data_IF_934326803107
#
_entry.id   IF_934326803107
#
_cell.length_a   1.000
_cell.length_b   1.000
_cell.length_c   1.000
_cell.angle_alpha   90.00
_cell.angle_beta   90.00
_cell.angle_gamma   90.00
#
_symmetry.space_group_name_H-M   'P 1'
#
loop_
_entity.id
_entity.type
_entity.pdbx_description
1 polymer ?
#
# COMPACT_ATOMS: atom_id res chain seq x y z
N UNK A 1 -1.21 9.61 -30.32
CA UNK A 1 -1.43 9.75 -31.33
C UNK A 1 -2.20 8.05 -31.83
N UNK A 2 -2.80 8.34 -33.16
CA UNK A 2 -3.96 7.54 -33.41
C UNK A 2 -3.88 7.17 -34.79
N UNK A 3 -4.08 6.11 -34.91
CA UNK A 3 -4.01 4.94 -36.18
C UNK A 3 -5.63 4.70 -36.46
N UNK A 4 -5.93 5.25 -37.88
CA UNK A 4 -7.21 4.22 -37.64
C UNK A 4 -6.91 3.93 -39.22
N UNK A 5 -8.46 3.19 -39.79
CA UNK A 5 -8.91 3.21 -40.80
C UNK A 5 -8.71 4.53 -41.91
N UNK A 6 -8.44 5.28 -41.64
CA UNK A 6 -8.10 6.66 -42.34
C UNK A 6 -6.46 6.72 -42.56
N UNK A 7 -6.01 5.99 -41.44
CA UNK A 7 -4.23 6.30 -41.83
C UNK A 7 -4.08 4.98 -42.73
N UNK A 8 -3.18 6.43 -43.95
CA UNK A 8 -2.53 6.06 -45.36
C UNK A 8 -1.24 5.81 -45.43
N UNK A 9 -0.99 6.69 -44.64
CA UNK A 9 1.18 6.91 -44.23
C UNK A 9 2.02 5.25 -44.58
N UNK A 10 2.38 4.99 -45.42
CA UNK A 10 2.83 3.65 -45.32
C UNK A 10 4.05 3.27 -43.65
N UNK A 11 3.77 1.92 -43.73
CA UNK A 11 4.79 1.49 -42.57
C UNK A 11 6.33 2.16 -43.10
N UNK A 12 7.09 1.96 -44.27
CA UNK A 12 8.29 2.61 -44.44
C UNK A 12 8.28 3.91 -44.11
N UNK A 13 7.29 4.63 -44.77
CA UNK A 13 7.88 6.42 -44.17
C UNK A 13 7.45 6.29 -42.78
N UNK A 14 6.75 5.81 -41.82
CA UNK A 14 6.53 6.12 -40.68
C UNK A 14 7.95 5.22 -40.25
N UNK A 15 8.90 4.83 -40.41
CA UNK A 15 9.72 4.28 -40.03
C UNK A 15 11.25 5.55 -40.25
N UNK A 16 10.76 6.25 -41.42
CA UNK A 16 11.65 7.70 -41.29
C UNK A 16 11.29 8.58 -40.50
N UNK A 17 9.94 8.79 -40.52
CA UNK A 17 9.60 9.95 -39.40
C UNK A 17 10.25 9.43 -37.97
N UNK A 18 9.93 8.35 -37.51
CA UNK A 18 10.64 7.50 -36.04
C UNK A 18 12.08 7.38 -36.24
N UNK A 19 12.36 7.36 -36.95
CA UNK A 19 14.13 6.86 -37.23
C UNK A 19 14.78 7.84 -36.11
N UNK A 20 14.24 9.19 -35.31
CA UNK A 20 15.32 9.95 -34.48
C UNK A 20 14.36 9.59 -33.13
N UNK A 21 13.36 9.58 -32.98
CA UNK A 21 11.93 9.44 -31.82
C UNK A 21 13.23 7.97 -30.90
N UNK A 22 13.06 8.26 -29.85
CA UNK A 22 13.74 7.29 -28.54
C UNK A 22 13.30 7.42 -27.79
N UNK A 23 12.21 8.58 -27.51
CA UNK A 23 11.44 8.49 -25.81
C UNK A 23 10.13 8.85 -26.64
N UNK A 24 9.26 7.99 -26.42
CA UNK A 24 8.12 8.38 -26.59
C UNK A 24 7.16 9.05 -25.41
N UNK A 25 6.15 10.25 -25.52
CA UNK A 25 5.97 10.15 -24.45
C UNK A 25 4.15 10.68 -24.48
N UNK A 26 3.07 10.53 -24.12
CA UNK A 26 1.94 10.06 -24.46
C UNK A 26 0.98 8.77 -25.33
N UNK A 27 0.06 8.93 -25.34
CA UNK A 27 -0.65 7.64 -25.94
C UNK A 27 -0.69 7.40 -27.02
N UNK A 28 -0.20 5.93 -27.45
CA UNK A 28 -0.16 5.33 -29.23
C UNK A 28 -1.54 4.43 -28.68
N UNK A 29 -2.50 4.81 -29.90
CA UNK A 29 -3.53 4.05 -30.63
C UNK A 29 -3.60 3.18 -31.37
N UNK A 30 -4.09 2.20 -31.71
CA UNK A 30 -4.56 1.45 -33.33
C UNK A 30 -6.05 1.25 -33.24
N UNK A 31 -6.53 1.67 -33.81
CA UNK A 31 -8.07 1.15 -34.19
C UNK A 31 -8.83 1.07 -35.75
N UNK A 32 -9.12 -0.29 -35.79
CA UNK A 32 -9.55 -0.51 -37.40
C UNK A 32 -8.39 -0.23 -38.25
N UNK A 33 -7.25 0.10 -37.70
CA UNK A 33 -6.39 0.23 -38.77
C UNK A 33 -5.70 -0.61 -39.53
N UNK A 34 -5.46 -0.14 -41.15
CA UNK A 34 -4.98 -1.02 -42.08
C UNK A 34 -3.65 -1.94 -41.97
N UNK A 35 -2.82 -1.32 -40.82
CA UNK A 35 -1.40 -2.12 -40.73
C UNK A 35 -1.16 -3.79 -40.28
N UNK A 36 -0.50 -3.85 -40.68
CA UNK A 36 0.00 -5.28 -40.45
C UNK A 36 1.13 -5.42 -39.18
N UNK A 37 2.29 -4.63 -38.92
CA UNK A 37 3.25 -4.08 -38.14
C UNK A 37 3.17 -2.87 -37.58
N UNK A 38 3.81 -2.87 -36.41
CA UNK A 38 4.31 -1.80 -36.03
C UNK A 38 5.33 -1.24 -36.07
N UNK A 39 6.43 -2.18 -36.87
CA UNK A 39 7.75 -1.92 -36.59
C UNK A 39 8.69 -0.53 -36.73
N UNK A 40 7.89 0.23 -37.07
CA UNK A 40 8.04 2.15 -36.88
C UNK A 40 9.08 2.06 -35.60
N UNK A 41 7.76 1.98 -34.70
CA UNK A 41 8.47 1.86 -33.33
C UNK A 41 9.32 0.92 -32.58
N UNK A 42 10.28 0.03 -33.22
CA UNK A 42 10.67 -0.60 -33.13
C UNK A 42 12.46 -0.30 -32.15
N UNK A 43 12.60 1.04 -32.72
CA UNK A 43 13.52 2.24 -32.41
C UNK A 43 13.29 2.75 -30.93
N UNK A 44 12.23 2.82 -30.41
CA UNK A 44 11.98 3.44 -29.30
C UNK A 44 12.32 2.47 -28.18
N UNK A 45 12.96 3.62 -27.05
CA UNK A 45 13.96 2.81 -26.15
C UNK A 45 13.13 2.95 -24.81
N UNK A 46 11.74 4.10 -24.66
CA UNK A 46 11.14 4.20 -23.97
C UNK A 46 9.80 4.85 -24.47
N UNK A 47 8.66 4.41 -23.87
CA UNK A 47 7.13 4.66 -23.97
C UNK A 47 6.43 5.27 -22.77
N UNK A 48 6.52 6.80 -21.91
CA UNK A 48 5.85 7.26 -21.06
C UNK A 48 4.62 7.66 -21.52
N UNK A 49 3.36 6.86 -21.15
CA UNK A 49 2.26 7.26 -21.02
C UNK A 49 1.09 7.00 -20.04
N UNK A 50 1.92 7.28 -19.07
CA UNK A 50 0.84 7.48 -17.56
C UNK A 50 0.16 8.86 -17.95
N UNK A 51 -1.28 8.94 -17.53
CA UNK A 51 -1.97 8.21 -17.28
C UNK A 51 -2.92 6.95 -17.94
N UNK A 52 -2.37 7.23 -19.23
CA UNK A 52 -2.83 6.55 -20.74
C UNK A 52 -2.51 5.30 -20.82
N UNK A 53 -2.97 4.50 -21.89
CA UNK A 53 -3.10 3.37 -22.14
C UNK A 53 -2.27 2.86 -23.30
N UNK A 54 -1.18 2.08 -23.99
CA UNK A 54 -1.40 1.76 -25.15
C UNK A 54 -2.83 0.59 -26.03
N UNK A 55 -3.12 1.36 -26.90
CA UNK A 55 -4.37 0.26 -27.54
C UNK A 55 -4.13 0.08 -29.24
N UNK A 56 -4.91 -1.01 -29.15
CA UNK A 56 -5.08 -1.87 -30.29
C UNK A 56 -6.20 -2.50 -30.25
N UNK A 57 -7.01 -2.05 -31.25
CA UNK A 57 -8.61 -2.07 -31.09
C UNK A 57 -9.11 -2.39 -32.43
N UNK A 58 -9.31 -3.87 -32.96
CA UNK A 58 -10.01 -4.56 -33.95
C UNK A 58 -9.60 -4.34 -35.45
N UNK A 59 -7.99 -4.36 -35.28
CA UNK A 59 -6.84 -4.35 -36.28
C UNK A 59 -6.96 -5.36 -37.04
N UNK A 60 -7.70 -5.12 -38.53
CA UNK A 60 -8.10 -7.02 -39.50
C UNK A 60 -6.25 -7.42 -39.72
N UNK A 61 -5.82 -6.57 -39.96
CA UNK A 61 -4.47 -7.16 -40.22
C UNK A 61 -3.45 -7.03 -39.67
N UNK A 62 -3.41 -6.94 -38.24
CA UNK A 62 -2.45 -6.88 -37.11
C UNK A 62 -1.78 -8.13 -36.81
N UNK A 63 -0.94 -8.08 -37.15
CA UNK A 63 -0.21 -9.93 -37.14
C UNK A 63 0.80 -9.70 -36.47
N UNK A 64 1.66 -8.86 -35.41
CA UNK A 64 3.07 -8.69 -34.96
C UNK A 64 2.80 -7.40 -34.31
N UNK A 65 3.42 -7.40 -32.86
CA UNK A 65 3.99 -6.33 -31.79
C UNK A 65 5.24 -6.35 -31.76
N UNK A 66 5.70 -5.44 -32.46
CA UNK A 66 7.15 -5.18 -31.83
C UNK A 66 7.81 -4.11 -31.79
N UNK A 67 8.23 -3.49 -30.30
CA UNK A 67 8.50 -2.53 -29.91
C UNK A 67 10.03 -2.42 -29.87
N UNK A 68 10.65 -3.38 -30.48
CA UNK A 68 11.57 -3.47 -29.77
C UNK A 68 12.49 -3.55 -28.25
N UNK A 69 13.36 -5.01 -28.26
CA UNK A 69 13.63 -6.25 -27.20
C UNK A 69 13.84 -5.02 -25.66
N UNK A 70 14.47 -3.60 -25.72
CA UNK A 70 14.95 -2.96 -24.79
C UNK A 70 13.98 -1.72 -24.45
N UNK A 71 12.70 -1.81 -25.24
CA UNK A 71 11.75 -0.97 -24.93
C UNK A 71 11.20 -0.62 -23.47
N UNK A 72 11.47 -0.01 -22.58
CA UNK A 72 10.76 0.12 -21.41
C UNK A 72 9.21 1.15 -21.58
N UNK A 73 8.07 0.29 -20.84
CA UNK A 73 7.09 0.46 -20.98
C UNK A 73 6.63 1.15 -19.09
N UNK A 74 6.05 2.76 -18.99
CA UNK A 74 5.03 3.04 -18.18
C UNK A 74 3.63 2.90 -18.18
N UNK A 75 2.99 2.34 -19.32
CA UNK A 75 1.94 2.14 -19.50
C UNK A 75 0.98 0.69 -19.25
N UNK A 76 -0.40 0.79 -18.86
CA UNK A 76 -1.13 -0.43 -19.41
C UNK A 76 -1.38 -0.33 -21.14
N UNK A 77 -1.83 -1.91 -21.29
CA UNK A 77 -2.40 -2.15 -22.35
C UNK A 77 -3.32 -2.99 -22.64
N UNK A 78 -4.16 -2.58 -24.09
CA UNK A 78 -5.19 -2.96 -24.28
C UNK A 78 -5.33 -3.48 -25.65
N UNK A 79 -5.18 -4.95 -25.68
CA UNK A 79 -4.85 -5.84 -27.25
C UNK A 79 -6.32 -6.15 -27.28
N UNK A 80 -7.24 -5.61 -28.16
CA UNK A 80 -8.90 -6.45 -28.44
C UNK A 80 -8.78 -6.35 -29.75
N UNK A 81 -9.54 -7.72 -29.90
CA UNK A 81 -10.13 -8.11 -31.42
C UNK A 81 -9.05 -7.71 -32.59
N UNK A 82 -8.20 -8.45 -32.30
CA UNK A 82 -6.62 -8.47 -33.11
C UNK A 82 -6.82 -10.06 -33.70
N UNK A 83 -7.84 -10.21 -35.13
CA UNK A 83 -8.18 -11.46 -35.25
C UNK A 83 -6.90 -12.45 -36.30
N UNK A 84 -5.62 -11.71 -36.48
CA UNK A 84 -4.42 -12.44 -36.70
C UNK A 84 -3.04 -12.06 -35.85
N UNK A 85 -3.62 -11.29 -34.46
CA UNK A 85 -2.50 -11.04 -33.71
C UNK A 85 -2.21 -12.08 -32.77
N UNK A 86 -0.98 -13.29 -33.04
CA UNK A 86 -0.69 -13.56 -31.31
C UNK A 86 -0.12 -12.79 -30.86
N UNK A 87 -0.96 -12.43 -29.61
CA UNK A 87 -0.61 -11.82 -28.76
C UNK A 87 0.51 -12.18 -27.43
N UNK A 88 0.05 -13.62 -27.14
CA UNK A 88 1.47 -14.27 -26.56
C UNK A 88 2.46 -14.00 -26.79
N UNK A 89 3.37 -13.82 -28.02
CA UNK A 89 4.13 -14.05 -27.70
C UNK A 89 4.75 -12.36 -27.68
N UNK A 90 4.24 -11.53 -27.89
CA UNK A 90 4.39 -10.00 -27.63
C UNK A 90 4.27 -10.13 -25.95
N UNK A 91 3.69 -10.67 -25.31
CA UNK A 91 3.34 -10.61 -23.39
C UNK A 91 5.10 -11.85 -22.94
N UNK A 92 5.65 -12.88 -23.63
CA UNK A 92 6.31 -13.92 -23.48
C UNK A 92 7.85 -12.50 -23.62
N UNK A 93 7.91 -11.92 -24.51
CA UNK A 93 8.94 -10.94 -24.91
C UNK A 93 9.13 -10.23 -23.98
N UNK A 94 8.26 -9.70 -23.41
CA UNK A 94 8.36 -8.38 -22.23
C UNK A 94 7.42 -9.17 -21.12
N UNK A 95 7.88 -9.54 -20.46
CA UNK A 95 8.07 -10.12 -18.69
C UNK A 95 7.96 -8.27 -18.34
N UNK A 96 6.72 -8.12 -17.04
CA UNK A 96 6.57 -7.07 -16.34
C UNK A 96 5.50 -6.18 -16.62
N UNK A 97 4.97 -6.02 -17.41
CA UNK A 97 3.65 -5.42 -18.37
C UNK A 97 2.99 -4.58 -17.37
N UNK A 98 2.35 -3.69 -17.54
CA UNK A 98 1.87 -3.23 -16.53
C UNK A 98 0.41 -3.61 -17.36
N UNK A 99 -1.05 -3.98 -16.40
CA UNK A 99 -2.31 -3.92 -16.71
C UNK A 99 -2.23 -4.37 -18.16
N UNK A 100 -2.35 -6.03 -18.01
CA UNK A 100 -2.83 -5.98 -19.62
C UNK A 100 -4.06 -6.81 -19.84
N UNK A 101 -4.48 -6.11 -20.57
CA UNK A 101 -6.13 -6.27 -21.36
C UNK A 101 -6.10 -7.13 -22.64
N UNK A 102 -6.15 -8.45 -23.14
CA UNK A 102 -5.85 -8.84 -24.03
C UNK A 102 -7.05 -9.97 -24.18
N UNK A 103 -7.56 -9.83 -25.36
CA UNK A 103 -9.02 -10.82 -25.47
C UNK A 103 -9.20 -10.59 -27.13
N UNK A 104 -10.24 -11.78 -27.34
CA UNK A 104 -10.54 -11.73 -28.55
C UNK A 104 -9.41 -12.00 -29.85
N UNK A 105 -8.31 -12.11 -29.63
CA UNK A 105 -7.18 -12.14 -30.65
C UNK A 105 -7.11 -13.25 -31.05
N UNK A 106 -5.82 -13.62 -32.05
CA UNK A 106 -5.35 -14.98 -32.64
C UNK A 106 -5.22 -16.08 -31.28
N UNK A 107 -4.44 -15.53 -30.64
CA UNK A 107 -4.16 -15.77 -28.85
C UNK A 107 -4.10 -14.62 -28.17
N UNK A 108 -4.61 -14.80 -26.80
CA UNK A 108 -4.65 -13.58 -25.86
C UNK A 108 -3.07 -13.96 -25.23
N UNK A 109 -2.56 -13.15 -24.58
CA UNK A 109 -1.41 -12.98 -23.81
C UNK A 109 -1.84 -13.70 -22.37
N UNK A 110 -0.60 -14.35 -21.58
CA UNK A 110 -1.50 -15.44 -20.82
C UNK A 110 -2.23 -14.81 -19.61
N UNK A 111 -2.58 -15.47 -18.42
CA UNK A 111 -3.18 -14.93 -17.67
C UNK A 111 -5.16 -15.32 -18.02
N UNK A 112 -5.96 -14.52 -17.18
CA UNK A 112 -7.14 -14.37 -16.84
C UNK A 112 -7.57 -12.67 -16.99
N UNK A 113 -8.52 -12.42 -17.40
CA UNK A 113 -9.36 -11.16 -17.58
C UNK A 113 -9.82 -11.55 -16.24
N UNK A 114 -9.59 -10.11 -14.77
CA UNK A 114 -10.85 -10.03 -13.81
C UNK A 114 -11.22 -8.82 -13.69
N UNK A 115 -11.19 -8.02 -14.85
CA UNK A 115 -12.65 -6.76 -15.57
C UNK A 115 -13.36 -7.57 -15.81
N UNK A 116 -14.88 -6.71 -16.17
CA UNK A 116 -15.81 -7.31 -16.70
C UNK A 116 -16.45 -8.35 -16.18
N UNK A 117 -16.02 -8.59 -14.63
CA UNK A 117 -16.55 -9.98 -13.89
C UNK A 117 -17.96 -10.02 -14.70
N UNK A 118 -18.72 -9.35 -14.72
CA UNK A 118 -20.34 -9.61 -15.24
C UNK A 118 -20.43 -10.22 -16.27
N UNK A 119 -19.40 -10.20 -17.36
CA UNK A 119 -19.45 -11.23 -18.73
C UNK A 119 -18.53 -12.59 -18.72
N UNK A 120 -18.25 -13.09 -17.03
CA UNK A 120 -17.25 -14.10 -16.64
C UNK A 120 -18.30 -15.22 -16.05
N UNK A 121 -17.18 -16.26 -15.98
CA UNK A 121 -18.09 -17.49 -15.41
C UNK A 121 -16.61 -18.11 -14.42
N UNK A 122 -17.59 -18.82 -12.96
CA UNK A 122 -15.94 -19.35 -12.77
C UNK A 122 -14.90 -20.32 -13.14
N UNK A 123 -15.32 -21.13 -14.95
CA UNK A 123 -14.67 -21.74 -15.57
C UNK A 123 -13.16 -20.29 -16.12
N UNK A 124 -13.60 -19.38 -16.24
CA UNK A 124 -12.72 -18.48 -17.41
C UNK A 124 -11.39 -18.25 -15.69
N UNK A 125 -11.77 -18.66 -14.96
CA UNK A 125 -10.22 -18.51 -13.61
C UNK A 125 -9.68 -19.89 -13.16
N UNK A 126 -10.69 -20.83 -13.67
CA UNK A 126 -9.91 -22.28 -13.23
C UNK A 126 -8.21 -22.36 -13.73
N UNK A 127 -7.66 -22.86 -13.01
CA UNK A 127 -6.27 -22.75 -13.29
C UNK A 127 -5.57 -21.84 -13.74
N UNK A 128 -6.25 -20.38 -13.66
CA UNK A 128 -5.69 -19.07 -13.87
C UNK A 128 -4.56 -18.61 -12.75
N UNK A 129 -3.58 -18.46 -12.52
CA UNK A 129 -2.04 -18.13 -11.65
C UNK A 129 -2.11 -16.63 -11.66
N UNK A 130 -2.60 -16.20 -12.86
CA UNK A 130 -1.76 -14.79 -12.73
C UNK A 130 -3.68 -14.21 -13.61
N UNK A 131 -4.26 -13.00 -13.20
CA UNK A 131 -4.94 -12.04 -12.78
C UNK A 131 -4.27 -10.67 -14.12
N UNK A 132 -4.63 -10.59 -15.36
CA UNK A 132 -3.33 -9.18 -15.77
C UNK A 132 -3.99 -8.03 -15.95
N UNK A 133 -5.29 -8.10 -14.99
CA UNK A 133 -6.01 -6.73 -14.80
C UNK A 133 -6.65 -6.52 -13.37
N UNK A 134 -7.94 -5.83 -12.67
CA UNK A 134 -8.20 -5.82 -11.87
C UNK A 134 -9.27 -6.84 -11.29
N UNK A 135 -9.34 -7.51 -10.42
CA UNK A 135 -10.02 -8.36 -9.63
C UNK A 135 -11.42 -7.86 -8.84
N UNK A 136 -12.43 -7.71 -9.28
CA UNK A 136 -13.43 -7.57 -8.74
C UNK A 136 -14.80 -8.36 -8.42
N UNK A 137 -14.45 -8.29 -6.82
CA UNK A 137 -15.80 -8.95 -6.59
C UNK A 137 -16.94 -8.20 -5.75
N UNK A 138 -18.20 -7.74 -6.69
CA UNK A 138 -19.47 -6.87 -6.51
C UNK A 138 -20.65 -7.89 -6.42
N UNK A 139 -21.36 -7.69 -5.11
CA UNK A 139 -22.83 -8.35 -5.16
C UNK A 139 -23.75 -8.22 -5.99
N UNK A 140 -23.89 -7.13 -6.92
CA UNK A 140 -24.94 -7.38 -8.11
C UNK A 140 -24.42 -8.21 -8.97
N UNK A 141 -23.02 -8.89 -9.50
CA UNK A 141 -22.58 -9.46 -10.55
C UNK A 141 -23.09 -10.93 -9.63
N UNK A 142 -22.95 -11.31 -8.79
CA UNK A 142 -23.47 -12.44 -7.83
C UNK A 142 -24.66 -13.09 -7.58
N UNK A 143 -25.56 -11.96 -7.69
CA UNK A 143 -26.76 -12.49 -7.38
C UNK A 143 -27.78 -13.28 -8.07
N UNK A 144 -27.32 -13.67 -9.16
CA UNK A 144 -28.14 -14.68 -10.34
C UNK A 144 -27.32 -16.05 -10.94
N UNK A 145 -25.99 -16.36 -10.15
CA UNK A 145 -25.49 -17.50 -10.79
C UNK A 145 -24.57 -18.45 -9.99
N UNK A 146 -24.60 -18.44 -8.45
CA UNK A 146 -24.20 -19.72 -8.04
C UNK A 146 -22.63 -19.32 -7.90
N UNK A 147 -21.57 -18.58 -7.42
CA UNK A 147 -20.64 -18.27 -8.04
C UNK A 147 -19.62 -19.47 -7.34
N UNK A 148 -18.69 -20.37 -8.08
CA UNK A 148 -17.98 -21.19 -7.22
C UNK A 148 -16.36 -21.19 -6.77
N UNK A 149 -16.41 -19.72 -5.76
CA UNK A 149 -15.05 -19.55 -5.06
C UNK A 149 -13.80 -20.35 -5.65
N UNK A 150 -14.13 -21.29 -5.20
CA UNK A 150 -13.21 -22.63 -5.61
C UNK A 150 -12.07 -22.07 -6.89
N UNK A 151 -12.83 -21.70 -7.63
CA UNK A 151 -12.43 -21.86 -9.10
C UNK A 151 -11.46 -20.55 -8.81
N UNK A 152 -11.09 -19.72 -8.87
CA UNK A 152 -10.01 -18.77 -7.68
C UNK A 152 -9.20 -18.89 -7.11
N UNK A 153 -8.96 -20.41 -6.71
CA UNK A 153 -8.15 -20.75 -5.93
C UNK A 153 -6.62 -20.89 -6.26
N UNK A 154 -6.64 -21.16 -7.05
CA UNK A 154 -5.15 -21.28 -8.29
C UNK A 154 -4.78 -19.79 -8.65
N UNK A 155 -5.04 -18.49 -8.31
CA UNK A 155 -4.51 -17.27 -8.58
C UNK A 155 -3.45 -17.09 -7.72
N UNK A 156 -2.15 -16.39 -8.01
CA UNK A 156 -1.31 -16.76 -7.13
C UNK A 156 -1.03 -14.57 -7.29
N UNK A 157 -1.09 -14.44 -8.76
CA UNK A 157 -0.88 -13.03 -9.03
C UNK A 157 -1.83 -11.75 -9.19
N UNK A 158 -2.37 -10.86 -8.90
CA UNK A 158 -3.09 -10.08 -9.20
C UNK A 158 -2.44 -8.91 -9.68
N UNK A 159 -2.26 -7.92 -11.23
CA UNK A 159 -1.45 -6.92 -11.68
C UNK A 159 -1.97 -5.71 -11.38
N UNK A 160 -3.26 -5.48 -11.22
CA UNK A 160 -3.72 -4.57 -10.45
C UNK A 160 -4.84 -4.75 -8.81
N UNK A 161 -5.75 -3.63 -9.14
CA UNK A 161 -6.76 -3.38 -7.75
C UNK A 161 -7.25 -4.65 -7.51
N UNK A 162 -7.66 -5.48 -6.27
CA UNK A 162 -8.64 -6.15 -5.55
C UNK A 162 -9.45 -5.86 -4.74
N UNK A 163 -11.01 -5.59 -5.62
CA UNK A 163 -12.04 -5.17 -5.00
C UNK A 163 -12.73 -6.34 -4.43
N UNK A 164 -13.62 -5.93 -3.13
CA UNK A 164 -14.50 -6.96 -2.37
C UNK A 164 -15.40 -5.93 -1.96
N UNK A 165 -16.94 -5.87 -2.97
CA UNK A 165 -17.93 -4.85 -1.98
C UNK A 165 -18.93 -5.51 -2.26
N UNK A 166 -19.55 -5.33 -0.94
CA UNK A 166 -20.98 -5.66 -0.85
C UNK A 166 -21.19 -6.65 -0.87
N UNK A 167 -20.41 -8.10 -0.31
CA UNK A 167 -20.64 -9.32 -0.75
C UNK A 167 -20.62 -9.90 0.44
N UNK A 168 -21.68 -11.39 0.31
CA UNK A 168 -22.08 -12.23 1.26
C UNK A 168 -20.70 -12.86 1.54
N UNK A 169 -19.48 -12.59 1.48
CA UNK A 169 -18.40 -13.49 1.65
C UNK A 169 -17.91 -13.68 3.41
N UNK A 170 -17.97 -15.05 4.02
CA UNK A 170 -17.51 -14.93 5.54
C UNK A 170 -15.92 -14.89 5.46
N UNK A 171 -15.54 -14.92 3.97
CA UNK A 171 -13.96 -15.10 4.70
C UNK A 171 -13.16 -14.89 3.09
N UNK A 172 -12.02 -14.04 2.88
CA UNK A 172 -11.29 -14.58 1.35
C UNK A 172 -10.18 -15.62 0.79
N UNK A 173 -10.72 -16.36 2.14
CA UNK A 173 -9.80 -17.72 2.18
C UNK A 173 -9.39 -18.57 0.60
N UNK A 174 -10.66 -18.57 0.01
CA UNK A 174 -10.96 -18.87 -1.74
C UNK A 174 -9.33 -17.94 -2.24
N UNK A 175 -9.32 -17.27 -2.20
CA UNK A 175 -7.95 -16.43 -2.72
C UNK A 175 -6.61 -17.29 -2.19
N UNK A 176 -6.54 -18.40 -1.98
CA UNK A 176 -5.68 -18.98 -0.28
C UNK A 176 -4.28 -19.59 -1.80
N UNK A 177 -4.18 -19.24 -2.84
CA UNK A 177 -2.36 -19.09 -3.41
C UNK A 177 -2.10 -17.80 -3.41
N UNK A 178 -2.87 -16.94 -3.77
CA UNK A 178 -2.71 -15.38 -3.84
C UNK A 178 -1.39 -14.73 -3.15
N UNK A 179 -0.28 -14.67 -3.66
CA UNK A 179 0.95 -14.31 -3.02
C UNK A 179 1.55 -12.68 -3.90
N UNK A 180 0.91 -12.03 -4.16
CA UNK A 180 1.02 -10.43 -4.94
C UNK A 180 0.26 -9.76 -5.78
N UNK A 181 -0.18 -8.91 -5.32
CA UNK A 181 -0.91 -7.75 -5.28
C UNK A 181 0.02 -5.99 -6.41
N UNK A 182 -0.06 -5.93 -7.63
CA UNK A 182 0.77 -5.17 -7.91
C UNK A 182 -0.55 -4.06 -8.05
N UNK A 183 -0.49 -2.28 -7.58
CA UNK A 183 -1.13 -1.55 -7.05
C UNK A 183 -1.58 -1.09 -8.93
N UNK A 184 -2.72 -0.25 -9.05
CA UNK A 184 -3.13 0.02 -10.16
C UNK A 184 -2.64 1.09 -10.96
N UNK A 185 -2.78 1.14 -12.10
CA UNK A 185 -2.06 2.11 -13.00
C UNK A 185 -3.54 3.67 -13.23
N UNK A 186 -4.88 2.78 -13.02
CA UNK A 186 -5.78 3.77 -12.68
C UNK A 186 -6.35 4.48 -11.76
N UNK A 187 -6.07 3.37 -10.70
CA UNK A 187 -7.37 4.38 -9.27
C UNK A 187 -6.00 4.88 -8.48
N UNK A 188 -6.61 6.28 -7.88
CA UNK A 188 -5.88 6.91 -7.32
C UNK A 188 -6.21 7.00 -5.85
N UNK A 189 -7.36 5.97 -5.59
CA UNK A 189 -7.92 5.88 -4.29
C UNK A 189 -7.49 4.36 -3.30
N UNK A 190 -7.43 3.50 -3.77
CA UNK A 190 -7.06 2.18 -3.47
C UNK A 190 -6.57 0.83 -3.98
N UNK A 191 -5.34 0.57 -4.19
CA UNK A 191 -5.01 -1.11 -4.40
C UNK A 191 -5.94 -2.33 -4.01
N UNK A 192 -6.32 -2.38 -2.87
CA UNK A 192 -6.87 -3.32 -2.39
C UNK A 192 -8.40 -2.34 -1.79
N UNK A 193 -9.71 -2.48 -2.09
CA UNK A 193 -10.91 -1.97 -1.67
C UNK A 193 -11.51 -2.96 -1.00
N UNK A 194 -11.91 -3.47 0.05
CA UNK A 194 -12.70 -4.30 0.77
C UNK A 194 -13.75 -3.68 1.30
N UNK A 195 -15.00 -3.56 1.21
CA UNK A 195 -15.89 -2.86 2.19
C UNK A 195 -17.15 -2.97 1.74
N UNK A 196 -17.91 -2.97 2.91
CA UNK A 196 -19.34 -3.20 2.89
C UNK A 196 -19.95 -4.98 3.09
N UNK A 197 -18.83 -5.54 3.42
CA UNK A 197 -18.90 -6.94 3.29
C UNK A 197 -19.55 -7.28 4.83
N UNK A 198 -21.04 -7.12 5.54
CA UNK A 198 -21.53 -7.70 6.48
C UNK A 198 -20.92 -9.27 7.03
N UNK A 199 -21.09 -10.03 6.32
CA UNK A 199 -20.56 -11.12 6.86
C UNK A 199 -18.95 -11.49 6.90
N UNK A 200 -17.97 -10.84 6.34
CA UNK A 200 -16.72 -11.08 6.00
C UNK A 200 -16.00 -10.82 7.55
N UNK A 201 -16.07 -11.90 7.98
CA UNK A 201 -15.27 -11.65 9.65
C UNK A 201 -14.15 -11.92 9.44
N UNK A 202 -13.50 -12.75 8.07
CA UNK A 202 -11.25 -12.24 8.19
C UNK A 202 -11.42 -12.16 6.83
N UNK A 203 -9.94 -11.81 6.91
CA UNK A 203 -9.15 -11.41 5.99
C UNK A 203 -8.70 -13.03 5.06
N UNK A 204 -7.55 -13.48 5.62
CA UNK A 204 -7.99 -15.17 5.39
C UNK A 204 -6.95 -15.08 4.07
N UNK A 205 -6.44 -14.52 3.73
CA UNK A 205 -5.24 -14.80 2.49
C UNK A 205 -3.87 -15.04 3.14
N UNK A 206 -3.37 -16.06 3.21
CA UNK A 206 -2.59 -16.33 4.03
C UNK A 206 -0.79 -16.79 3.51
N UNK A 207 -0.79 -16.35 2.37
CA UNK A 207 0.34 -16.48 1.29
C UNK A 207 0.67 -15.43 0.86
N UNK A 208 -0.43 -14.02 0.89
CA UNK A 208 0.04 -12.57 0.48
C UNK A 208 1.34 -12.28 1.39
N UNK A 209 2.09 -11.76 0.36
CA UNK A 209 3.44 -11.53 0.97
C UNK A 209 3.88 -10.01 0.06
N UNK A 210 3.65 -9.55 -1.09
CA UNK A 210 4.30 -8.63 -2.03
C UNK A 210 3.23 -8.24 -2.38
N UNK A 211 3.04 -6.54 -1.83
CA UNK A 211 2.12 -5.79 -2.65
C UNK A 211 2.69 -4.43 -3.05
N UNK A 212 2.74 -4.62 -4.12
CA UNK A 212 4.00 -3.62 -4.68
C UNK A 212 3.39 -2.16 -5.57
N UNK A 213 3.61 -1.01 -5.20
CA UNK A 213 2.78 0.24 -5.42
C UNK A 213 3.29 0.24 -6.90
N UNK A 214 2.29 0.78 -7.70
CA UNK A 214 2.83 1.43 -9.20
C UNK A 214 2.66 2.70 -8.90
N UNK A 215 1.61 3.93 -7.98
CA UNK A 215 2.28 4.90 -7.55
C UNK A 215 3.40 5.27 -6.63
N UNK A 216 3.69 6.20 -6.14
CA UNK A 216 4.34 6.41 -5.04
C UNK A 216 4.08 5.61 -3.52
N UNK A 217 2.39 5.23 -3.26
CA UNK A 217 2.15 4.60 -2.39
C UNK A 217 0.92 3.56 -3.03
N UNK A 218 1.21 2.51 -1.87
CA UNK A 218 0.23 1.43 -1.74
C UNK A 218 -0.50 1.50 -0.82
N UNK A 219 -2.00 1.97 -1.52
CA UNK A 219 -2.86 2.00 -0.31
C UNK A 219 -4.13 1.13 -0.23
N UNK A 220 -4.44 0.98 0.62
CA UNK A 220 -5.93 -0.33 0.77
C UNK A 220 -6.77 0.79 1.78
N UNK A 221 -8.17 0.27 1.53
CA UNK A 221 -9.17 0.54 2.30
C UNK A 221 -9.89 -0.93 3.31
N UNK A 222 -10.20 -1.06 4.63
CA UNK A 222 -11.13 -1.90 4.95
C UNK A 222 -12.29 -1.08 5.36
N UNK A 223 -13.72 -0.90 4.85
CA UNK A 223 -14.65 -0.19 5.54
C UNK A 223 -15.62 -0.98 5.82
N UNK A 224 -16.64 -0.61 6.98
CA UNK A 224 -18.11 -1.48 7.15
C UNK A 224 -18.06 -2.47 6.62
N UNK A 225 -17.05 -3.86 7.06
CA UNK A 225 -16.96 -5.29 6.97
C UNK A 225 -17.62 -5.38 8.08
N UNK A 226 -18.04 -6.68 8.15
CA UNK A 226 -18.62 -6.81 9.93
C UNK A 226 -17.79 -6.72 11.17
N UNK A 227 -18.28 -6.25 12.20
CA UNK A 227 -17.53 -5.80 13.44
C UNK A 227 -16.56 -6.53 13.84
N UNK A 228 -16.69 -7.84 13.76
CA UNK A 228 -15.21 -9.09 13.86
C UNK A 228 -14.57 -9.04 13.29
N UNK A 229 -14.32 -8.62 11.88
CA UNK A 229 -13.54 -8.24 10.65
C UNK A 229 -12.12 -8.19 11.43
N UNK A 230 -11.22 -9.85 11.04
CA UNK A 230 -9.57 -9.70 11.90
C UNK A 230 -8.64 -10.32 11.02
N UNK A 231 -7.69 -9.69 10.88
CA UNK A 231 -6.59 -9.94 10.77
C UNK A 231 -5.86 -10.88 11.59
N UNK A 232 -5.11 -11.76 11.30
CA UNK A 232 -3.39 -12.47 11.80
C UNK A 232 -2.78 -11.30 11.79
N UNK A 233 -1.94 -11.33 13.18
CA UNK A 233 -0.18 -10.92 13.11
C UNK A 233 0.57 -10.69 11.95
N UNK A 234 0.91 -12.14 11.43
CA UNK A 234 1.55 -12.19 10.14
C UNK A 234 0.61 -11.89 8.77
N UNK A 235 -0.57 -12.16 8.65
CA UNK A 235 -0.99 -11.23 7.47
C UNK A 235 -0.69 -9.21 7.61
N UNK A 236 -1.50 -8.51 8.79
CA UNK A 236 -1.23 -7.65 9.44
C UNK A 236 0.36 -6.82 9.02
N UNK A 237 1.19 -8.24 9.08
CA UNK A 237 2.73 -7.42 9.22
C UNK A 237 2.83 -7.48 7.70
N UNK A 238 1.97 -8.28 6.71
CA UNK A 238 2.06 -7.76 5.42
C UNK A 238 2.20 -6.38 5.26
N UNK A 239 0.76 -5.66 5.44
CA UNK A 239 0.41 -4.50 5.19
C UNK A 239 1.74 -3.35 5.81
N UNK A 240 2.03 -3.69 7.08
CA UNK A 240 3.66 -3.04 7.75
C UNK A 240 4.65 -3.12 6.74
N UNK A 241 4.99 -4.32 6.55
CA UNK A 241 6.14 -4.32 5.98
C UNK A 241 6.58 -3.70 4.57
N UNK A 242 5.62 -3.89 3.78
CA UNK A 242 4.89 -3.50 2.58
C UNK A 242 4.41 -1.64 2.69
N UNK A 243 4.68 -0.73 3.90
CA UNK A 243 4.22 0.21 3.85
C UNK A 243 3.14 0.81 3.29
N UNK A 244 2.08 0.28 3.66
CA UNK A 244 0.78 0.06 3.07
C UNK A 244 0.37 1.11 3.59
N UNK A 245 -0.43 2.43 2.79
CA UNK A 245 -1.37 3.32 3.55
C UNK A 245 -2.73 2.80 3.58
N UNK A 246 -3.47 3.36 5.01
CA UNK A 246 -4.57 2.76 4.94
C UNK A 246 -5.86 3.89 4.87
N UNK A 247 -6.68 4.14 4.35
CA UNK A 247 -7.89 4.75 3.97
C UNK A 247 -8.56 4.64 5.20
N UNK A 248 -9.76 3.97 5.32
CA UNK A 248 -10.11 2.72 6.25
C UNK A 248 -9.77 1.64 6.91
N UNK A 249 -9.37 1.69 8.18
CA UNK A 249 -9.26 0.24 8.68
C UNK A 249 -9.91 0.04 9.46
N UNK A 250 -11.61 -0.91 9.47
CA UNK A 250 -12.27 -1.20 10.76
C UNK A 250 -12.33 -2.55 10.65
N UNK A 251 -11.25 -2.89 11.46
CA UNK A 251 -10.69 -4.13 11.67
C UNK A 251 -10.00 -4.58 12.94
N UNK A 252 -10.10 -5.37 13.72
CA UNK A 252 -9.34 -5.96 14.70
C UNK A 252 -8.45 -7.28 14.57
N UNK A 253 -7.69 -7.79 15.53
CA UNK A 253 -6.73 -8.65 15.84
C UNK A 253 -7.34 -9.96 16.08
N UNK A 254 -7.09 -10.98 15.50
CA UNK A 254 -7.87 -12.06 15.39
C UNK A 254 -7.72 -12.56 17.14
N UNK A 255 -8.31 -13.52 17.69
CA UNK A 255 -8.09 -13.91 19.08
C UNK A 255 -7.30 -15.43 18.51
N UNK A 256 -6.22 -15.92 19.29
CA UNK A 256 -5.20 -16.85 19.34
C UNK A 256 -4.51 -16.77 18.39
N UNK A 257 -3.79 -15.16 18.17
CA UNK A 257 -2.15 -15.48 17.15
C UNK A 257 -1.12 -16.10 18.40
N UNK A 258 -1.33 -17.40 17.64
CA UNK A 258 -0.30 -18.35 18.46
C UNK A 258 1.18 -17.81 18.76
N UNK A 259 1.75 -16.95 18.10
CA UNK A 259 3.57 -16.67 18.34
C UNK A 259 3.72 -15.41 18.99
N UNK A 260 2.72 -14.59 20.22
CA UNK A 260 3.36 -13.96 21.15
C UNK A 260 3.21 -14.11 22.11
N UNK A 261 4.11 -13.30 22.98
CA UNK A 261 4.06 -13.21 24.51
C UNK A 261 3.03 -12.72 25.22
N UNK A 262 1.80 -13.00 25.57
CA UNK A 262 1.02 -11.94 26.09
C UNK A 262 1.11 -11.47 27.52
N UNK A 263 1.33 -10.43 27.13
CA UNK A 263 2.07 -9.18 28.25
C UNK A 263 0.47 -9.63 29.66
N UNK A 264 0.86 -9.77 30.89
CA UNK A 264 0.27 -9.59 32.06
C UNK A 264 0.73 -8.50 32.64
N UNK A 265 2.59 -8.11 33.20
CA UNK A 265 3.20 -7.26 33.88
C UNK A 265 4.88 -7.34 33.84
N UNK A 266 5.71 -6.69 33.87
CA UNK A 266 6.58 -6.54 33.75
C UNK A 266 7.59 -8.05 34.16
N UNK A 267 7.28 -8.58 35.75
CA UNK A 267 7.43 -9.77 36.14
C UNK A 267 7.58 -11.08 35.62
N UNK A 268 6.60 -11.11 35.23
CA UNK A 268 5.86 -12.34 34.80
C UNK A 268 6.00 -12.53 33.40
N UNK A 269 6.47 -11.06 32.55
CA UNK A 269 6.97 -11.29 30.79
C UNK A 269 8.09 -12.10 31.01
N UNK A 270 8.01 -12.91 29.58
CA UNK A 270 8.68 -14.10 29.20
C UNK A 270 10.49 -13.08 29.27
N UNK A 271 11.40 -13.48 29.19
CA UNK A 271 12.59 -13.28 28.28
C UNK A 271 13.09 -13.37 27.12
N UNK A 272 12.89 -12.57 26.35
CA UNK A 272 13.42 -13.16 24.86
C UNK A 272 12.17 -13.18 24.07
N UNK A 273 11.11 -13.01 24.40
CA UNK A 273 10.09 -12.74 23.22
C UNK A 273 10.43 -11.66 22.34
N UNK A 274 10.09 -12.25 21.36
CA UNK A 274 9.98 -11.51 19.76
C UNK A 274 8.98 -10.63 19.34
N UNK A 275 7.95 -11.13 19.88
CA UNK A 275 6.66 -10.66 20.44
C UNK A 275 5.52 -10.22 21.38
N UNK A 276 5.56 -9.13 21.38
CA UNK A 276 4.15 -9.25 22.41
C UNK A 276 2.98 -8.81 22.11
N UNK A 277 1.57 -9.25 22.57
CA UNK A 277 0.26 -8.95 22.29
C UNK A 277 0.05 -8.25 23.92
N UNK A 278 -0.43 -7.29 23.97
CA UNK A 278 -1.09 -6.39 25.04
C UNK A 278 -0.34 -5.16 25.45
N UNK A 279 -1.16 -4.50 26.04
CA UNK A 279 -0.03 -3.19 26.46
C UNK A 279 0.17 -2.74 27.84
N UNK A 280 1.41 -2.86 27.10
CA UNK A 280 2.95 -2.93 27.97
C UNK A 280 2.65 -1.40 28.90
N UNK A 281 2.81 -1.89 30.30
CA UNK A 281 3.38 -0.47 31.49
C UNK A 281 4.50 -1.09 31.94
N UNK A 282 4.98 0.04 31.96
CA UNK A 282 6.56 0.62 32.97
C UNK A 282 5.76 1.28 33.74
N UNK A 283 5.82 0.81 34.57
CA UNK A 283 5.55 2.12 36.35
C UNK A 283 7.26 2.40 36.63
N UNK A 284 7.32 2.95 38.06
CA UNK A 284 8.09 3.27 39.04
C UNK A 284 8.56 1.97 40.15
N UNK A 285 9.44 1.38 39.62
CA UNK A 285 10.01 -0.09 40.23
C UNK A 285 9.99 -0.56 38.92
N UNK A 286 9.33 -0.71 38.14
CA UNK A 286 9.42 -1.91 37.31
C UNK A 286 10.86 -2.21 35.99
N UNK A 287 11.25 -0.84 36.43
CA UNK A 287 13.07 -0.74 35.63
C UNK A 287 13.97 -1.60 35.36
N UNK A 288 13.60 -2.52 36.87
CA UNK A 288 14.44 -4.01 36.92
C UNK A 288 14.43 -5.21 35.69
N UNK A 289 13.34 -4.87 35.27
CA UNK A 289 12.86 -5.83 33.96
C UNK A 289 12.85 -5.29 32.62
N UNK A 290 13.11 -3.88 32.13
CA UNK A 290 13.30 -4.07 31.71
C UNK A 290 14.20 -4.11 29.69
N UNK A 291 14.97 -4.68 30.61
CA UNK A 291 15.87 -5.68 29.88
C UNK A 291 15.08 -7.05 29.18
N UNK A 292 13.99 -7.51 29.78
CA UNK A 292 13.05 -8.59 28.84
C UNK A 292 12.67 -7.96 27.46
N UNK A 293 11.98 -6.82 27.62
CA UNK A 293 12.03 -6.09 26.01
C UNK A 293 12.93 -5.55 25.09
N UNK A 294 14.28 -6.34 25.19
CA UNK A 294 15.77 -5.83 24.26
C UNK A 294 15.25 -6.87 22.85
N UNK A 295 15.03 -7.64 22.64
CA UNK A 295 14.75 -8.62 22.02
C UNK A 295 13.14 -8.79 21.18
N UNK A 296 12.53 -7.33 21.83
CA UNK A 296 10.80 -7.64 21.34
C UNK A 296 10.88 -6.36 19.86
N UNK A 297 10.29 -7.34 18.81
CA UNK A 297 10.18 -6.52 17.62
C UNK A 297 8.96 -5.65 17.08
N UNK A 298 8.00 -6.73 17.75
CA UNK A 298 6.70 -6.49 17.70
C UNK A 298 5.94 -6.14 18.84
N UNK A 299 4.71 -4.84 18.68
CA UNK A 299 3.83 -4.93 20.05
C UNK A 299 2.77 -4.55 19.58
N UNK A 300 1.53 -5.71 19.87
CA UNK A 300 0.43 -5.85 19.05
C UNK A 300 -0.32 -5.16 20.71
N UNK A 301 -0.15 -3.72 20.61
CA UNK A 301 -0.92 -3.09 21.50
C UNK A 301 -0.51 -2.00 21.73
N UNK A 302 -0.20 -1.31 23.19
CA UNK A 302 0.27 -0.04 23.53
C UNK A 302 2.03 -0.15 24.44
N UNK A 303 2.57 0.87 24.45
CA UNK A 303 3.50 0.82 25.06
C UNK A 303 3.64 1.80 26.27
N UNK A 304 3.32 2.00 27.35
CA UNK A 304 3.52 3.09 28.02
C UNK A 304 4.46 2.95 29.13
N UNK A 305 5.12 3.74 29.38
CA UNK A 305 6.33 4.33 30.15
C UNK A 305 6.26 5.48 31.10
N UNK A 306 6.13 5.23 32.26
CA UNK A 306 5.68 6.42 33.18
C UNK A 306 6.54 6.43 34.50
N UNK A 307 6.80 7.72 35.40
CA UNK A 307 7.48 7.66 36.30
C UNK A 307 8.10 6.85 36.96
N UNK A 308 9.19 6.64 35.75
CA UNK A 308 10.45 5.99 35.88
C UNK A 308 11.65 6.86 36.33
N UNK A 309 12.87 6.24 36.14
CA UNK A 309 14.28 6.72 36.18
C UNK A 309 15.02 6.47 34.89
N UNK A 310 14.39 6.46 33.88
CA UNK A 310 15.39 5.59 32.96
C UNK A 310 16.33 6.77 32.69
N UNK A 311 17.25 7.03 31.50
CA UNK A 311 17.75 7.45 31.27
C UNK A 311 17.74 7.95 29.30
N UNK A 312 17.27 6.71 28.77
CA UNK A 312 17.52 5.73 27.56
C UNK A 312 16.14 5.16 26.99
N UNK A 313 15.80 4.87 25.57
CA UNK A 313 15.09 3.94 25.33
C UNK A 313 15.81 2.84 25.09
N UNK A 314 17.41 2.58 25.02
CA UNK A 314 17.74 1.51 24.50
C UNK A 314 17.36 -0.16 24.57
N UNK A 315 17.00 -0.32 25.80
CA UNK A 315 15.80 -1.66 25.96
C UNK A 315 14.93 -1.81 25.09
N UNK A 316 14.65 -0.89 24.56
CA UNK A 316 13.64 -1.37 22.87
C UNK A 316 14.32 -0.93 21.58
N UNK A 317 15.76 -1.17 21.79
CA UNK A 317 16.94 -1.70 20.26
C UNK A 317 16.43 -2.22 19.83
N UNK A 318 15.76 -3.28 19.62
CA UNK A 318 15.14 -4.34 18.57
C UNK A 318 13.38 -3.86 18.34
N UNK A 319 12.81 -2.97 18.83
CA UNK A 319 11.74 -2.77 18.34
C UNK A 319 11.41 -2.09 17.08
N UNK A 320 10.81 -2.53 16.14
CA UNK A 320 10.41 -2.14 14.56
C UNK A 320 9.23 -1.65 14.93
N UNK A 321 8.22 -2.13 15.10
CA UNK A 321 6.64 -1.64 15.12
C UNK A 321 5.82 -1.92 16.27
N UNK A 322 5.03 -0.99 16.94
CA UNK A 322 4.12 -1.26 17.52
C UNK A 322 2.78 -0.75 16.96
N UNK A 323 1.68 -1.15 17.51
CA UNK A 323 0.43 -1.27 16.69
C UNK A 323 -0.64 -1.79 17.35
N UNK A 324 -1.71 -0.19 17.51
CA UNK A 324 -2.53 -0.36 18.04
C UNK A 324 -3.74 -0.16 17.29
N UNK A 325 -4.79 -1.06 16.98
CA UNK A 325 -6.23 -0.96 16.11
C UNK A 325 -7.24 -0.44 16.91
N UNK A 326 -7.25 0.27 18.78
CA UNK A 326 -7.62 0.70 19.15
C UNK A 326 -7.43 2.15 19.29
N UNK A 327 -8.82 2.84 18.36
CA UNK A 327 -8.74 4.15 18.41
C UNK A 327 -8.59 5.54 19.22
N UNK A 328 -8.63 4.69 20.62
CA UNK A 328 -8.34 5.55 21.80
C UNK A 328 -7.45 5.60 22.54
N UNK A 329 -5.94 4.87 22.12
CA UNK A 329 -5.19 4.51 22.74
C UNK A 329 -3.96 5.29 21.36
N UNK A 330 -3.11 5.91 22.38
CA UNK A 330 -1.50 6.39 21.59
C UNK A 330 -0.85 5.35 21.80
N UNK A 331 -0.42 4.41 20.99
CA UNK A 331 0.38 3.21 21.18
C UNK A 331 1.88 3.55 21.77
N UNK A 332 2.87 4.86 21.46
CA UNK A 332 3.71 5.02 22.48
C UNK A 332 3.49 6.11 23.07
N UNK A 333 4.05 5.88 24.69
CA UNK A 333 3.71 7.37 25.94
C UNK A 333 4.83 6.84 26.68
N UNK A 334 5.13 7.98 26.52
CA UNK A 334 6.27 8.26 28.21
C UNK A 334 5.89 9.97 28.68
N UNK A 335 5.45 9.25 29.90
CA UNK A 335 5.14 10.18 31.21
C UNK A 335 5.76 10.57 32.25
N UNK A 336 5.96 11.94 32.54
CA UNK A 336 6.82 12.23 33.79
C UNK A 336 8.19 11.71 33.92
N UNK A 337 8.63 11.12 32.91
CA UNK A 337 9.99 10.49 33.03
C UNK A 337 11.52 11.54 32.89
N UNK A 338 11.63 12.17 33.90
CA UNK A 338 12.65 13.12 34.01
C UNK A 338 14.13 13.08 33.85
N UNK A 339 14.41 11.29 34.05
CA UNK A 339 15.75 11.52 33.53
C UNK A 339 15.67 11.24 33.00
N UNK A 340 15.04 10.86 31.79
CA UNK A 340 15.32 10.84 30.09
C UNK A 340 16.17 12.04 29.59
N UNK A 341 17.46 11.25 29.12
CA UNK A 341 18.10 12.26 28.23
C UNK A 341 18.36 11.90 26.97
N UNK A 342 17.56 10.49 26.44
CA UNK A 342 17.15 10.27 24.98
C UNK A 342 16.26 9.42 24.73
N UNK A 343 15.57 9.74 23.49
CA UNK A 343 14.06 8.89 22.80
C UNK A 343 14.70 7.74 21.74
N UNK A 344 15.86 7.79 21.30
CA UNK A 344 16.06 7.30 20.64
C UNK A 344 15.91 5.38 20.41
N UNK A 345 14.89 5.32 18.97
CA UNK A 345 14.60 4.01 18.78
C UNK A 345 14.83 3.39 17.37
N UNK A 346 16.21 3.73 17.59
CA UNK A 346 17.10 3.18 16.19
C UNK A 346 16.44 1.57 15.09
N UNK A 347 15.74 1.08 15.68
CA UNK A 347 15.01 0.02 14.56
C UNK A 347 13.79 0.46 14.43
N UNK A 348 12.84 0.86 14.97
CA UNK A 348 11.58 1.57 14.93
C UNK A 348 11.57 1.79 13.52
N UNK A 349 10.64 1.57 12.38
CA UNK A 349 9.92 1.20 11.82
C UNK A 349 8.66 2.10 11.10
N UNK A 350 8.15 2.03 12.04
CA UNK A 350 6.57 3.05 12.10
C UNK A 350 5.89 1.98 13.33
N UNK A 351 5.35 3.18 13.60
CA UNK A 351 3.81 3.21 15.17
C UNK A 351 2.67 3.07 14.28
N UNK A 352 1.87 2.17 14.29
CA UNK A 352 0.84 2.37 13.54
C UNK A 352 -0.67 2.08 14.78
N UNK A 353 -1.75 3.27 14.28
CA UNK A 353 -2.56 3.37 15.15
C UNK A 353 -3.74 4.30 14.68
N UNK A 354 -4.99 4.36 14.45
CA UNK A 354 -6.34 5.07 14.32
C UNK A 354 -6.08 6.76 14.32
N UNK A 355 -5.84 6.98 15.91
CA UNK A 355 -5.24 8.03 16.58
C UNK A 355 -4.53 9.22 15.94
N UNK A 356 -5.05 10.38 16.17
CA UNK A 356 -3.97 11.42 15.21
C UNK A 356 -2.63 11.45 15.85
N UNK A 357 -2.48 11.06 17.07
CA UNK A 357 -0.52 10.99 17.45
C UNK A 357 -0.38 9.46 18.07
N UNK A 358 0.79 8.91 17.48
CA UNK A 358 1.28 7.38 17.52
C UNK A 358 2.35 7.69 18.24
N UNK A 359 2.84 8.20 18.73
CA UNK A 359 4.02 8.33 20.06
C UNK A 359 3.52 10.02 20.63
N UNK A 360 3.76 10.29 21.85
CA UNK A 360 3.73 10.76 23.00
C UNK A 360 4.56 10.83 23.79
N UNK A 361 5.21 11.86 24.02
CA UNK A 361 6.04 12.57 25.18
C UNK A 361 5.56 13.38 26.52
N UNK A 362 5.75 13.06 27.63
CA UNK A 362 4.23 13.67 28.38
C UNK A 362 5.22 14.60 29.89
N UNK A 363 5.56 15.74 30.03
CA UNK A 363 6.68 15.95 31.15
C UNK A 363 8.15 14.75 31.05
N UNK A 364 8.34 14.76 30.08
CA UNK A 364 9.24 13.78 29.94
C UNK A 364 10.10 14.34 29.09
N UNK A 365 11.62 14.06 29.63
CA UNK A 365 12.79 14.47 29.29
C UNK A 365 13.03 16.07 29.37
N UNK A 366 15.06 15.91 30.47
CA UNK A 366 14.95 17.34 30.82
C UNK A 366 15.58 18.43 29.34
N UNK A 367 14.75 18.74 28.88
CA UNK A 367 14.90 19.77 27.84
C UNK A 367 15.68 18.95 26.27
N UNK A 368 16.07 18.06 26.35
CA UNK A 368 16.51 17.02 25.19
C UNK A 368 15.56 17.22 23.73
N UNK A 369 14.17 17.02 24.37
CA UNK A 369 13.14 16.76 23.46
C UNK A 369 12.91 17.98 22.85
N UNK A 370 13.60 18.95 22.16
CA UNK A 370 13.41 19.71 20.96
C UNK A 370 12.58 19.51 19.54
N UNK A 371 12.31 20.87 18.69
CA UNK A 371 11.99 20.60 17.59
C UNK A 371 12.60 19.72 16.15
N UNK A 372 13.76 20.04 16.43
CA UNK A 372 14.64 18.64 15.74
C UNK A 372 14.90 17.50 15.88
N UNK A 373 14.98 17.00 17.68
CA UNK A 373 14.77 15.95 17.99
C UNK A 373 13.12 14.91 17.46
N UNK A 374 12.73 15.75 17.81
CA UNK A 374 10.90 15.05 17.33
C UNK A 374 10.90 14.93 15.84
N UNK A 375 11.28 15.74 15.11
CA UNK A 375 11.31 15.98 13.55
C UNK A 375 12.31 14.83 12.97
N UNK A 376 13.20 14.61 13.57
CA UNK A 376 14.19 13.80 13.26
C UNK A 376 13.25 12.12 13.56
N UNK A 377 12.75 11.70 14.87
CA UNK A 377 12.17 10.81 14.97
C UNK A 377 11.01 10.55 13.95
N UNK A 378 10.30 11.25 13.83
CA UNK A 378 9.32 11.43 12.47
C UNK A 378 9.74 11.16 11.03
N UNK A 379 10.96 11.71 10.87
CA UNK A 379 11.60 11.39 9.31
C UNK A 379 12.09 9.98 9.32
N UNK A 380 12.59 8.96 10.45
CA UNK A 380 13.01 8.02 10.40
C UNK A 380 11.50 6.74 10.59
N UNK A 381 10.92 7.33 10.51
CA UNK A 381 9.24 6.66 10.73
C UNK A 381 8.37 6.51 9.82
N UNK A 382 7.62 5.61 8.92
CA UNK A 382 6.31 5.47 8.48
C UNK A 382 5.73 6.09 8.67
N UNK A 383 4.87 7.17 8.60
CA UNK A 383 3.49 7.37 8.77
C UNK A 383 3.39 7.47 10.72
N UNK A 384 4.06 8.30 11.04
CA UNK A 384 4.41 8.36 12.93
C UNK A 384 4.50 9.76 12.94
N UNK A 385 3.18 9.87 13.56
CA UNK A 385 3.37 12.00 14.09
C UNK A 385 3.60 11.48 15.65
N UNK A 386 4.50 12.73 16.22
CA UNK A 386 4.78 12.88 17.46
C UNK A 386 4.32 13.84 18.01
N UNK A 387 4.08 13.64 19.27
CA UNK A 387 3.61 15.00 20.02
C UNK A 387 4.48 15.15 21.22
N UNK A 388 4.89 16.46 21.98
CA UNK A 388 5.62 16.79 22.88
C UNK A 388 4.85 17.46 23.84
N UNK A 389 4.29 17.52 25.08
CA UNK A 389 3.96 18.19 25.96
C UNK A 389 2.45 19.07 25.53
N UNK A 390 2.42 18.33 24.24
CA UNK A 390 0.81 18.64 23.75
C UNK A 390 1.08 19.69 22.35
N UNK A 391 2.03 19.66 22.07
CA UNK A 391 2.98 20.66 21.41
C UNK A 391 3.31 19.49 19.84
N UNK A 392 2.91 20.05 18.82
CA UNK A 392 3.85 19.47 17.48
C UNK A 392 5.12 19.93 17.26
N UNK A 393 5.71 18.78 16.57
CA UNK A 393 7.28 18.92 16.46
C UNK A 393 7.87 20.58 16.11
N UNK A 394 7.04 21.10 15.06
CA UNK A 394 6.95 22.19 14.58
C UNK A 394 7.11 23.29 15.22
N UNK A 395 6.55 23.32 16.38
CA UNK A 395 6.10 24.53 16.97
C UNK A 395 6.60 24.37 18.44
N UNK A 396 7.51 23.31 19.17
CA UNK A 396 8.17 22.83 20.42
C UNK A 396 9.18 24.50 20.86
N UNK A 397 10.09 25.05 19.71
CA UNK A 397 10.89 25.78 20.00
C UNK A 397 10.29 26.93 20.15
N UNK A 398 9.11 27.54 19.48
CA UNK A 398 8.36 28.56 18.83
C UNK A 398 8.07 29.21 20.12
N UNK A 399 6.86 28.06 21.30
CA UNK A 399 6.31 28.53 22.01
C UNK A 399 7.37 28.60 23.36
N UNK A 400 8.85 27.88 23.61
CA UNK A 400 9.50 28.11 24.74
C UNK A 400 10.00 29.83 24.65
N UNK A 401 10.49 29.97 23.15
CA UNK A 401 10.50 31.02 23.14
C UNK A 401 9.88 32.59 23.53
N UNK A 402 7.94 32.05 23.53
CA UNK A 402 7.34 32.94 24.31
C UNK A 402 7.01 32.97 25.40
N UNK A 403 7.03 31.51 26.36
CA UNK A 403 7.06 31.63 27.75
C UNK A 403 8.63 32.06 28.62
N UNK A 404 9.16 31.92 27.66
CA UNK A 404 11.21 33.13 27.87
C UNK A 404 11.02 34.75 27.61
N UNK A 405 10.43 34.95 26.74
CA UNK A 405 9.74 36.37 26.46
C UNK A 405 8.60 37.19 26.48
N UNK A 406 8.50 37.41 28.14
CA UNK A 406 7.97 38.49 28.28
C UNK A 406 8.21 39.70 27.74
N UNK A 407 9.15 39.94 26.81
CA UNK A 407 9.22 41.43 25.55
C UNK A 407 9.29 41.40 24.62
N UNK A 408 7.92 42.54 23.81
CA UNK A 408 8.94 42.75 22.32
C UNK A 408 8.11 42.72 20.96
N UNK A 409 7.29 43.23 21.38
CA UNK A 409 7.03 42.93 19.31
C UNK A 409 8.08 43.06 18.10
N UNK A 410 7.82 42.11 17.48
CA UNK A 410 9.00 42.39 15.95
C UNK A 410 8.72 41.39 15.23
N UNK A 411 8.14 41.55 13.28
CA UNK A 411 8.46 41.32 12.58
C UNK A 411 7.98 39.82 12.38
N UNK A 412 6.44 39.91 11.53
CA UNK A 412 5.81 38.92 10.64
C UNK A 412 6.71 38.96 9.09
N UNK A 413 7.24 37.80 8.91
CA UNK A 413 7.13 36.91 7.05
C UNK A 413 5.88 36.32 7.12
N UNK A 414 5.32 37.10 5.79
CA UNK A 414 4.28 35.94 5.45
C UNK A 414 4.38 35.51 4.32
N UNK A 415 5.66 34.59 4.43
CA UNK A 415 6.06 33.73 3.04
C UNK A 415 5.56 32.38 3.30
N UNK A 416 5.34 32.03 4.59
CA UNK A 416 4.85 30.57 5.25
C UNK A 416 3.68 30.07 5.30
N UNK A 417 2.25 31.12 5.13
CA UNK A 417 1.29 30.70 4.79
C UNK A 417 0.40 30.40 4.07
N UNK A 418 1.15 29.83 2.74
CA UNK A 418 0.79 29.78 1.70
C UNK A 418 1.04 27.79 1.61
N UNK A 419 1.68 26.85 2.08
CA UNK A 419 1.93 25.76 2.06
C UNK A 419 0.86 25.21 3.12
N UNK A 420 -0.06 25.95 4.23
CA UNK A 420 -1.17 24.95 5.12
C UNK A 420 -2.38 25.37 4.47
N UNK A 421 -2.71 26.29 3.22
CA UNK A 421 -3.99 26.01 2.73
C UNK A 421 -4.10 24.37 1.54
N UNK A 422 -3.13 23.85 1.95
CA UNK A 422 -3.41 23.02 0.79
C UNK A 422 -3.86 21.21 1.58
N UNK A 423 -3.96 21.86 2.70
CA UNK A 423 -4.30 20.32 3.53
C UNK A 423 -5.21 20.02 4.25
N UNK A 424 -5.83 21.63 4.57
CA UNK A 424 -7.20 21.59 5.05
C UNK A 424 -8.58 21.19 4.41
N UNK A 425 -8.48 21.04 2.60
CA UNK A 425 -9.65 21.45 1.83
C UNK A 425 -9.67 19.66 1.36
N UNK A 426 -9.06 18.53 2.00
CA UNK A 426 -9.26 16.87 1.94
C UNK A 426 -9.71 16.43 2.71
N UNK A 427 -10.28 17.16 3.68
CA UNK A 427 -11.23 16.53 4.91
C UNK A 427 -12.61 16.36 4.79
N UNK A 428 -13.17 16.10 3.87
CA UNK A 428 -14.89 15.78 4.09
C UNK A 428 -15.11 14.28 3.45
#
# INVERSE_FOLDING_TARGET
>A
MLFNQYSDIPVFELQSYFAKVSVFKGSIGFEQSKYASIEFLAGLKSIECEPYSIDFYNNPNLEQLNFGLSTNFTCPFSIVGNKRLDASVFCEIYEGLVEVTSDRNLKNCPGCLGTEMYKKTPEDFRNCTLVTTSLGFFSYQFITSGFDLTAFGDIENISAELSVVETDFESLSFLKNLKTIRGSAYTDLYDIDIRKNWNLTRFGIPLLRNLIPRKPIFRANFEANHDDFCFTSDEFKVFLENKVVFGNLNAKLCENDTSACVFKNMKDLKSNCSEIQGNISINSGDDVYIEKLKSVRFVWGSLTVQDTNITDLSFLESLEYAVSLNSSIIPIRLISNKMLESAKLPNLKRVFSQTQYQISFENSGNGFLNSAACLDLMQNTTDTVVIVDGKQCEVIDRTKDQEGNNYGFGKFSMANFLWIIFFIMFAE
#
